data_IF_112066911618
#
_entry.id   IF_112066911618
#
_cell.length_a   1.000
_cell.length_b   1.000
_cell.length_c   1.000
_cell.angle_alpha   90.00
_cell.angle_beta   90.00
_cell.angle_gamma   90.00
#
_symmetry.space_group_name_H-M   'P 1'
#
loop_
_entity.id
_entity.type
_entity.pdbx_description
1 polymer ?
#
# COMPACT_ATOMS: atom_id res chain seq x y z
N UNK A 1 -11.79 -1.96 -9.10
CA UNK A 1 -10.97 -2.52 -7.44
C UNK A 1 -10.19 -3.54 -7.48
N UNK A 2 -9.06 -3.72 -7.56
CA UNK A 2 -7.85 -5.27 -7.30
C UNK A 2 -8.58 -5.65 -5.58
N UNK A 3 -9.31 -6.69 -5.29
CA UNK A 3 -9.30 -6.83 -3.76
C UNK A 3 -7.94 -8.21 -3.67
N UNK A 4 -7.18 -7.98 -2.52
CA UNK A 4 -6.79 -9.74 -2.03
C UNK A 4 -7.44 -10.18 -1.70
N UNK A 5 -7.45 -11.52 -1.92
CA UNK A 5 -8.64 -12.66 -2.04
C UNK A 5 -8.06 -13.69 -0.92
N UNK A 6 -7.31 -14.42 -1.21
CA UNK A 6 -6.40 -14.93 -0.39
C UNK A 6 -4.75 -14.95 -0.38
N UNK A 7 -4.16 -14.96 1.09
CA UNK A 7 -2.16 -15.43 1.32
C UNK A 7 -2.39 -16.90 1.65
N UNK A 8 -1.14 -17.88 0.78
CA UNK A 8 -0.50 -18.92 1.16
C UNK A 8 0.80 -18.84 1.52
N UNK A 9 1.23 -19.23 2.71
CA UNK A 9 2.52 -19.15 3.11
C UNK A 9 3.26 -20.67 3.32
N UNK A 10 3.99 -20.74 2.13
CA UNK A 10 4.62 -21.96 2.01
C UNK A 10 5.89 -21.72 2.90
N UNK A 11 6.93 -20.77 3.13
CA UNK A 11 7.93 -20.21 3.64
C UNK A 11 7.72 -18.99 4.15
N UNK A 12 7.84 -18.38 5.85
CA UNK A 12 7.91 -17.00 5.84
C UNK A 12 8.39 -16.91 7.28
N UNK A 13 9.39 -16.07 7.77
CA UNK A 13 9.93 -16.09 8.97
C UNK A 13 9.28 -16.79 9.78
N UNK A 14 9.00 -16.80 10.68
CA UNK A 14 8.65 -17.78 12.34
C UNK A 14 7.15 -18.42 11.78
N UNK A 15 6.29 -17.67 10.59
CA UNK A 15 4.92 -18.68 10.35
C UNK A 15 4.96 -20.04 9.67
N UNK A 16 3.94 -20.17 10.31
CA UNK A 16 3.76 -22.09 10.43
C UNK A 16 3.83 -22.55 8.81
N UNK A 17 4.54 -23.07 8.64
CA UNK A 17 4.28 -23.66 6.79
C UNK A 17 3.02 -24.03 6.63
N UNK A 18 2.24 -23.51 5.33
CA UNK A 18 1.50 -24.03 5.27
C UNK A 18 0.12 -22.95 5.19
N UNK A 19 0.51 -22.11 6.25
CA UNK A 19 -0.50 -20.94 6.45
C UNK A 19 -1.24 -20.86 5.61
N UNK A 20 -2.56 -20.52 5.10
CA UNK A 20 -3.34 -20.14 4.32
C UNK A 20 -4.62 -18.87 5.14
N UNK A 21 -5.00 -17.99 4.48
CA UNK A 21 -5.69 -16.73 5.02
C UNK A 21 -6.44 -16.59 3.51
N UNK A 22 -7.46 -16.53 3.37
CA UNK A 22 -8.66 -15.57 2.96
C UNK A 22 -8.90 -14.43 3.47
N UNK A 23 -9.29 -13.79 2.84
CA UNK A 23 -9.69 -11.99 3.25
C UNK A 23 -11.00 -11.50 2.50
N UNK A 24 -11.59 -10.90 3.35
CA UNK A 24 -12.82 -10.18 2.96
C UNK A 24 -12.59 -8.49 2.33
N UNK A 25 -13.59 -8.90 1.14
CA UNK A 25 -13.20 -7.76 -0.12
C UNK A 25 -13.42 -6.35 0.34
N UNK A 26 -14.00 -5.78 1.79
CA UNK A 26 -14.24 -4.38 2.53
C UNK A 26 -13.32 -4.54 3.83
N UNK A 27 -13.31 -5.32 4.90
CA UNK A 27 -12.42 -5.33 6.11
C UNK A 27 -12.02 -6.62 6.78
N UNK A 28 -10.46 -6.06 7.18
CA UNK A 28 -9.88 -7.01 7.33
C UNK A 28 -8.70 -6.66 8.65
N UNK A 29 -9.23 -7.74 9.58
CA UNK A 29 -9.11 -6.73 11.39
C UNK A 29 -7.95 -7.97 11.70
N UNK A 30 -7.16 -7.25 11.99
CA UNK A 30 -5.78 -8.09 12.66
C UNK A 30 -5.62 -8.09 14.19
N UNK A 31 -5.93 -9.31 14.68
CA UNK A 31 -5.96 -9.48 16.66
C UNK A 31 -5.04 -10.01 17.12
N UNK A 32 -4.70 -10.35 18.06
CA UNK A 32 -3.63 -10.39 18.86
C UNK A 32 -2.29 -9.87 19.91
N UNK A 33 -1.49 -10.55 20.52
CA UNK A 33 -0.85 -9.83 21.21
C UNK A 33 0.09 -9.07 21.00
N UNK A 34 0.98 -8.43 20.85
CA UNK A 34 2.51 -8.02 21.02
C UNK A 34 3.48 -8.76 20.08
N UNK A 35 3.91 -8.81 19.39
CA UNK A 35 5.08 -9.78 19.08
C UNK A 35 4.38 -10.90 18.24
N UNK A 36 2.99 -11.40 17.89
CA UNK A 36 2.26 -12.14 16.88
C UNK A 36 2.58 -12.21 15.66
N UNK A 37 2.98 -11.28 15.34
CA UNK A 37 3.33 -10.86 13.77
C UNK A 37 2.27 -9.75 13.00
N UNK A 38 1.56 -9.52 13.74
CA UNK A 38 0.05 -8.39 12.98
C UNK A 38 0.52 -7.64 12.16
N UNK A 39 2.04 -6.46 12.33
CA UNK A 39 2.64 -5.76 11.49
C UNK A 39 3.10 -6.42 10.87
N UNK A 40 3.99 -7.36 10.62
CA UNK A 40 4.72 -8.46 9.87
C UNK A 40 3.66 -8.50 8.75
N UNK A 41 2.53 -9.21 8.63
CA UNK A 41 1.33 -9.48 8.29
C UNK A 41 1.01 -8.43 7.11
N UNK A 42 0.50 -7.44 7.94
CA UNK A 42 0.54 -5.42 7.36
C UNK A 42 1.33 -5.44 6.24
N UNK A 43 2.88 -5.47 6.32
CA UNK A 43 3.84 -5.05 5.95
C UNK A 43 3.93 -6.26 4.79
N UNK A 44 3.82 -7.27 4.80
CA UNK A 44 3.96 -8.55 3.54
C UNK A 44 2.26 -7.84 2.80
N UNK A 45 1.12 -7.33 3.29
CA UNK A 45 0.12 -6.99 2.72
C UNK A 45 0.65 -6.31 1.62
N UNK A 46 0.96 -4.95 2.81
CA UNK A 46 1.68 -3.50 1.57
C UNK A 46 2.43 -4.00 0.59
N UNK A 47 3.35 -5.07 0.70
CA UNK A 47 4.45 -5.32 -0.10
C UNK A 47 3.86 -6.49 -1.12
N UNK A 48 2.87 -6.96 -1.25
CA UNK A 48 1.81 -7.88 -1.98
C UNK A 48 1.20 -6.92 -2.93
N UNK A 49 0.58 -5.84 -2.98
CA UNK A 49 -0.27 -4.69 -3.52
C UNK A 49 1.07 -3.94 -4.58
N UNK A 50 1.80 -3.11 -3.39
CA UNK A 50 3.03 -2.75 -4.39
C UNK A 50 4.12 -3.11 -5.04
N UNK A 51 4.01 -4.32 -4.89
CA UNK A 51 4.96 -5.29 -5.46
C UNK A 51 6.65 -5.00 -5.24
N UNK A 52 6.61 -4.48 -4.06
CA UNK A 52 7.85 -4.16 -3.36
C UNK A 52 7.96 -4.77 -2.26
N UNK A 53 8.95 -5.80 -2.12
CA UNK A 53 9.15 -7.19 -1.21
C UNK A 53 10.57 -6.61 -0.38
N UNK A 54 11.17 -5.10 -0.76
CA UNK A 54 12.57 -4.98 -0.35
C UNK A 54 12.96 -4.77 1.06
N UNK A 55 11.73 -4.18 2.33
CA UNK A 55 12.10 -5.06 3.60
C UNK A 55 12.00 -6.60 4.11
N UNK A 56 11.55 -7.11 2.39
CA UNK A 56 11.26 -8.74 3.35
C UNK A 56 12.95 -9.39 2.35
N UNK A 57 13.76 -8.77 1.79
CA UNK A 57 15.00 -9.51 1.27
C UNK A 57 15.59 -9.75 2.28
N UNK A 58 16.10 -9.37 3.63
CA UNK A 58 16.33 -9.77 4.69
C UNK A 58 16.11 -11.66 5.09
N UNK A 59 15.36 -11.96 4.94
CA UNK A 59 14.65 -13.19 4.80
C UNK A 59 14.41 -14.07 3.31
N UNK A 60 14.28 -15.23 3.84
CA UNK A 60 14.08 -15.87 2.77
C UNK A 60 12.32 -16.19 2.84
N UNK A 61 11.31 -16.61 1.83
CA UNK A 61 10.57 -16.73 1.81
C UNK A 61 9.99 -16.84 0.57
N UNK A 62 8.70 -18.17 0.54
CA UNK A 62 8.33 -18.80 -0.51
C UNK A 62 6.24 -18.45 -0.17
N UNK A 63 5.60 -17.98 -1.32
CA UNK A 63 4.44 -17.05 -0.74
C UNK A 63 3.78 -17.30 -2.13
N UNK A 64 2.49 -17.59 -1.69
CA UNK A 64 1.57 -17.46 -3.12
C UNK A 64 -0.02 -16.72 -2.85
N UNK A 65 -0.27 -15.83 -3.33
CA UNK A 65 -1.57 -15.04 -3.30
C UNK A 65 -2.36 -14.68 -4.42
N UNK A 66 -3.87 -14.42 -4.50
CA UNK A 66 -4.54 -14.00 -5.05
C UNK A 66 -5.05 -12.91 -4.66
N UNK A 67 -5.38 -12.31 -6.24
CA UNK A 67 -5.88 -10.47 -6.42
C UNK A 67 -7.16 -11.18 -7.44
N UNK A 68 -8.34 -10.71 -6.96
CA UNK A 68 -9.66 -10.33 -8.06
C UNK A 68 -10.22 -9.18 -8.42
N UNK A 69 -10.68 -8.77 -9.79
CA UNK A 69 -12.06 -7.84 -10.02
C UNK A 69 -12.74 -8.05 -10.74
N UNK A 70 -13.44 -8.74 -10.57
CA UNK A 70 -15.43 -8.88 -11.56
C UNK A 70 -14.49 -10.10 -12.42
N UNK A 71 -13.93 -10.05 -13.64
CA UNK A 71 -13.24 -11.27 -14.05
C UNK A 71 -12.05 -11.44 -14.08
N UNK A 72 -11.37 -10.48 -13.98
CA UNK A 72 -9.84 -10.56 -13.78
C UNK A 72 -9.57 -11.35 -12.30
N UNK A 73 -8.51 -12.54 -12.66
CA UNK A 73 -8.23 -12.76 -11.60
C UNK A 73 -6.01 -12.90 -11.61
N UNK A 74 -6.07 -12.88 -11.19
CA UNK A 74 -4.44 -12.95 -10.64
C UNK A 74 -3.93 -13.74 -9.81
N UNK A 75 -3.09 -14.32 -10.05
CA UNK A 75 -2.16 -15.47 -9.43
C UNK A 75 -0.66 -15.18 -8.99
N UNK A 76 -0.20 -15.06 -7.57
CA UNK A 76 1.23 -14.73 -7.78
C UNK A 76 1.97 -15.85 -7.52
N UNK A 77 2.63 -16.65 -7.58
CA UNK A 77 4.26 -17.52 -6.72
C UNK A 77 4.80 -16.56 -6.57
N UNK A 78 5.91 -16.26 -5.40
CA UNK A 78 6.86 -15.84 -5.62
C UNK A 78 8.15 -16.22 -4.33
N UNK A 79 9.05 -16.85 -4.95
CA UNK A 79 9.79 -17.21 -3.93
C UNK A 79 11.56 -16.42 -3.95
N UNK A 80 11.62 -16.10 -2.92
CA UNK A 80 13.12 -15.51 -2.04
C UNK A 80 14.14 -16.20 -1.64
N UNK A 81 15.15 -16.64 -1.61
CA UNK A 81 16.43 -17.65 -1.58
C UNK A 81 17.22 -17.04 -1.36
N UNK A 82 18.13 -17.34 -0.58
CA UNK A 82 20.01 -17.05 -0.47
C UNK A 82 20.48 -17.83 -1.59
N UNK A 83 20.77 -17.64 -2.55
CA UNK A 83 21.82 -18.48 -3.29
C UNK A 83 23.39 -18.44 -3.38
N UNK A 84 24.11 -19.23 -3.27
CA UNK A 84 25.71 -18.92 -3.14
C UNK A 84 26.18 -18.96 -4.79
N UNK A 85 26.46 -17.72 -5.37
CA UNK A 85 26.91 -17.62 -6.83
C UNK A 85 27.68 -18.61 -7.49
N UNK A 86 28.83 -20.12 -6.57
CA UNK A 86 29.15 -20.80 -6.82
C UNK A 86 29.63 -21.52 -6.04
N UNK A 87 29.89 -22.71 -5.85
CA UNK A 87 30.35 -23.14 -5.33
C UNK A 87 32.21 -23.07 -4.47
N UNK A 88 32.90 -22.42 -5.11
CA UNK A 88 33.98 -21.39 -4.75
C UNK A 88 33.85 -20.03 -4.22
N UNK A 89 32.85 -19.07 -4.47
CA UNK A 89 32.74 -18.02 -4.00
C UNK A 89 31.77 -17.82 -2.88
N UNK A 90 32.21 -17.05 -1.78
CA UNK A 90 31.23 -16.82 -0.24
C UNK A 90 30.33 -15.78 -0.53
N UNK A 91 30.17 -14.88 -1.47
CA UNK A 91 29.49 -14.35 -1.57
C UNK A 91 27.86 -14.82 -2.01
N UNK A 92 27.32 -14.76 -1.35
CA UNK A 92 25.49 -15.06 -0.98
C UNK A 92 24.75 -14.02 -1.76
N UNK A 93 24.17 -14.07 -3.00
CA UNK A 93 22.82 -13.09 -3.05
C UNK A 93 21.64 -13.40 -3.21
N UNK A 94 20.67 -12.29 -2.45
CA UNK A 94 18.94 -12.29 -3.02
C UNK A 94 18.98 -12.90 -4.57
N UNK A 95 18.28 -13.83 -4.55
CA UNK A 95 17.87 -14.34 -5.86
C UNK A 95 15.86 -14.47 -5.48
N UNK A 96 15.04 -13.53 -6.82
CA UNK A 96 13.69 -13.92 -6.62
C UNK A 96 13.24 -14.00 -7.93
N UNK A 97 12.45 -15.59 -7.78
CA UNK A 97 12.07 -15.76 -8.42
C UNK A 97 10.20 -15.63 -8.41
N UNK A 98 9.78 -14.92 -9.66
CA UNK A 98 8.38 -14.82 -9.53
C UNK A 98 7.24 -15.55 -10.43
N UNK A 99 6.64 -15.99 -10.64
CA UNK A 99 5.83 -16.33 -11.66
C UNK A 99 4.14 -15.83 -11.35
N UNK A 100 3.63 -15.02 -12.31
CA UNK A 100 2.49 -14.45 -12.18
C UNK A 100 1.40 -14.43 -13.60
N UNK A 101 0.17 -14.88 -12.94
CA UNK A 101 -0.34 -16.00 -14.04
C UNK A 101 -2.20 -14.97 -13.85
N UNK A 102 -2.33 -13.87 -14.93
CA UNK A 102 -3.41 -13.32 -15.01
C UNK A 102 -4.28 -13.66 -16.02
N UNK A 103 -5.43 -14.16 -15.53
CA UNK A 103 -6.75 -14.93 -16.24
C UNK A 103 -7.81 -13.72 -16.45
N UNK A 104 -8.25 -13.64 -17.86
CA UNK A 104 -9.62 -12.60 -18.56
C UNK A 104 -10.33 -13.17 -18.70
N UNK A 105 -11.41 -13.48 -17.45
CA UNK A 105 -12.41 -14.55 -17.92
C UNK A 105 -12.18 -15.76 -18.80
N UNK A 106 -13.57 -15.90 -19.89
CA UNK A 106 -13.95 -17.13 -20.40
C UNK A 106 -13.09 -16.94 -21.83
N UNK A 107 -12.48 -15.54 -22.19
CA UNK A 107 -12.77 -15.19 -23.48
C UNK A 107 -11.51 -14.85 -23.91
N UNK A 108 -10.18 -15.14 -23.30
CA UNK A 108 -8.92 -14.72 -23.71
C UNK A 108 -8.07 -16.11 -23.13
N UNK A 109 -6.90 -16.46 -23.56
CA UNK A 109 -5.81 -17.14 -22.58
C UNK A 109 -5.66 -16.54 -21.50
N UNK A 110 -4.98 -17.57 -20.54
CA UNK A 110 -4.23 -16.62 -19.03
C UNK A 110 -2.94 -16.19 -19.78
N UNK A 111 -2.36 -14.60 -19.26
CA UNK A 111 -1.12 -14.50 -19.84
C UNK A 111 -0.14 -14.50 -18.04
N UNK A 112 1.04 -15.48 -18.73
CA UNK A 112 2.10 -16.09 -17.73
C UNK A 112 3.41 -15.24 -17.70
N UNK A 113 3.58 -14.45 -16.67
CA UNK A 113 5.20 -13.98 -16.58
C UNK A 113 5.62 -14.93 -15.46
N UNK A 114 6.91 -15.40 -16.32
CA UNK A 114 8.24 -16.21 -15.25
C UNK A 114 8.84 -15.06 -15.30
N UNK A 115 9.26 -14.54 -13.63
CA UNK A 115 10.54 -13.89 -13.55
C UNK A 115 11.45 -14.56 -13.18
N UNK A 116 13.03 -14.84 -13.57
CA UNK A 116 13.68 -15.23 -13.01
C UNK A 116 15.51 -14.47 -12.92
N UNK A 117 14.92 -14.01 -12.26
CA UNK A 117 16.47 -12.79 -11.31
C UNK A 117 17.59 -13.70 -11.97
N UNK A 118 17.81 -14.55 -11.09
CA UNK A 118 18.90 -15.53 -11.80
C UNK A 118 19.59 -15.52 -13.00
N UNK A 119 18.28 -15.98 -13.82
CA UNK A 119 18.50 -16.54 -15.32
C UNK A 119 18.63 -15.07 -16.36
N UNK A 120 18.00 -13.95 -15.48
CA UNK A 120 18.30 -12.47 -15.88
C UNK A 120 16.84 -12.54 -17.24
N UNK A 121 16.02 -12.98 -17.19
CA UNK A 121 15.11 -13.26 -17.95
C UNK A 121 13.52 -12.82 -17.45
N UNK A 122 13.04 -12.39 -18.22
CA UNK A 122 11.69 -12.24 -18.12
C UNK A 122 10.95 -13.27 -19.26
N UNK A 123 10.06 -14.29 -18.95
CA UNK A 123 9.28 -15.16 -19.98
C UNK A 123 7.86 -14.97 -19.78
N UNK A 124 7.03 -14.52 -21.29
CA UNK A 124 5.73 -13.35 -20.95
C UNK A 124 5.11 -15.36 -21.75
N UNK A 125 4.64 -15.81 -21.32
CA UNK A 125 3.77 -17.28 -21.78
C UNK A 125 2.31 -16.49 -22.34
N UNK A 126 1.69 -16.64 -23.68
CA UNK A 126 0.52 -15.90 -23.68
C UNK A 126 0.46 -17.30 -25.37
N UNK A 127 -0.38 -16.91 -26.05
CA UNK A 127 -0.29 -18.03 -27.07
C UNK A 127 1.18 -18.13 -27.94
N UNK A 128 1.91 -17.04 -27.71
CA UNK A 128 3.28 -17.11 -28.45
C UNK A 128 4.51 -16.56 -26.81
N UNK A 129 5.36 -17.95 -26.63
CA UNK A 129 6.44 -17.46 -25.54
C UNK A 129 7.54 -16.51 -26.12
N UNK A 130 7.56 -15.51 -25.28
CA UNK A 130 8.57 -14.37 -25.38
C UNK A 130 9.49 -14.32 -24.09
N UNK A 131 11.12 -14.27 -24.60
CA UNK A 131 11.76 -14.12 -23.72
C UNK A 131 12.28 -12.73 -23.79
N UNK A 132 12.18 -12.03 -22.54
CA UNK A 132 12.36 -10.76 -22.62
C UNK A 132 14.02 -10.59 -21.78
N UNK A 133 15.08 -10.16 -21.93
CA UNK A 133 16.67 -10.00 -20.87
C UNK A 133 15.83 -9.07 -19.71
N UNK A 134 15.85 -9.32 -18.38
CA UNK A 134 15.34 -8.11 -17.67
C UNK A 134 16.75 -6.98 -18.07
N UNK A 135 16.38 -5.66 -17.83
CA UNK A 135 16.83 -4.62 -17.70
C UNK A 135 17.80 -4.33 -16.42
N UNK A 136 18.97 -3.99 -17.02
CA UNK A 136 19.93 -2.74 -15.87
C UNK A 136 18.89 -2.67 -14.99
N UNK A 137 18.89 -1.99 -13.99
CA UNK A 137 17.95 -1.41 -13.19
C UNK A 137 18.22 -2.31 -11.83
N UNK A 138 16.80 -1.63 -10.32
CA UNK A 138 16.95 -2.25 -9.23
C UNK A 138 16.61 -4.09 -9.22
N UNK A 139 16.81 -4.28 -8.10
CA UNK A 139 16.86 -5.79 -7.70
C UNK A 139 14.96 -6.36 -7.79
N UNK A 140 14.50 -7.62 -8.84
CA UNK A 140 13.76 -7.63 -9.27
C UNK A 140 12.50 -7.76 -7.74
N UNK A 141 13.04 -8.22 -6.42
CA UNK A 141 11.73 -7.92 -5.12
C UNK A 141 11.75 -6.41 -4.89
N UNK A 142 12.36 -5.21 -5.36
CA UNK A 142 11.97 -4.18 -4.81
C UNK A 142 11.26 -3.27 -5.97
N UNK A 143 11.27 -3.75 -7.28
CA UNK A 143 10.19 -3.30 -7.77
C UNK A 143 9.61 -4.62 -9.33
N UNK A 144 8.87 -5.22 -8.98
CA UNK A 144 8.84 -6.44 -9.77
C UNK A 144 7.26 -5.88 -10.65
N UNK A 145 6.25 -4.73 -10.73
CA UNK A 145 5.79 -4.11 -11.16
C UNK A 145 6.67 -3.77 -12.37
N UNK A 146 7.92 -2.76 -12.27
CA UNK A 146 8.76 -2.53 -13.44
C UNK A 146 9.40 -3.41 -14.18
N UNK A 147 9.57 -4.68 -13.94
CA UNK A 147 9.72 -5.87 -14.59
C UNK A 147 8.94 -6.56 -15.30
N UNK A 148 7.73 -6.89 -15.05
CA UNK A 148 6.46 -7.15 -15.79
C UNK A 148 6.08 -6.37 -16.58
N UNK A 149 6.09 -5.06 -16.63
CA UNK A 149 5.84 -4.43 -17.13
C UNK A 149 7.07 -4.02 -18.50
N UNK A 150 8.36 -4.18 -17.96
CA UNK A 150 9.10 -3.98 -19.38
C UNK A 150 8.80 -5.68 -19.82
N UNK A 151 8.96 -6.37 -19.56
CA UNK A 151 8.36 -7.92 -20.16
C UNK A 151 7.24 -7.49 -21.32
N UNK A 152 6.03 -7.37 -20.48
CA UNK A 152 4.82 -6.95 -21.19
C UNK A 152 5.54 -5.89 -22.36
N UNK A 153 5.87 -4.96 -22.44
CA UNK A 153 6.59 -4.15 -23.22
C UNK A 153 6.83 -5.23 -24.81
N UNK A 154 8.27 -5.86 -24.28
CA UNK A 154 8.55 -6.07 -25.21
C UNK A 154 7.94 -6.93 -25.97
N UNK A 155 7.09 -8.27 -25.12
CA UNK A 155 6.17 -9.39 -25.63
C UNK A 155 5.10 -8.25 -26.62
N UNK A 156 4.72 -7.40 -25.82
CA UNK A 156 4.05 -6.19 -27.61
C UNK A 156 4.78 -6.25 -28.70
N UNK A 157 5.86 -5.79 -28.52
CA UNK A 157 6.80 -5.36 -29.77
C UNK A 157 7.15 -6.60 -30.67
N UNK A 158 7.17 -8.12 -30.14
CA UNK A 158 7.67 -8.90 -30.80
C UNK A 158 5.86 -9.40 -31.44
N UNK A 159 4.86 -9.95 -30.70
CA UNK A 159 3.73 -10.58 -30.55
C UNK A 159 2.55 -9.89 -31.21
N UNK A 160 2.90 -8.76 -31.65
CA UNK A 160 1.66 -8.04 -31.74
C UNK A 160 0.20 -8.34 -31.17
N UNK A 161 0.16 -8.17 -29.80
CA UNK A 161 -0.98 -8.48 -29.64
C UNK A 161 -1.96 -6.87 -29.02
N UNK A 162 -3.28 -7.42 -28.55
CA UNK A 162 -4.12 -5.98 -28.80
C UNK A 162 -3.65 -5.61 -27.73
N UNK A 163 -3.37 -3.99 -27.90
CA UNK A 163 -3.29 -2.87 -27.08
C UNK A 163 -4.03 -3.41 -25.85
N UNK A 164 -5.29 -3.40 -25.87
CA UNK A 164 -6.56 -3.14 -24.97
C UNK A 164 -6.37 -4.59 -23.79
N UNK A 165 -4.90 -5.19 -24.25
CA UNK A 165 -4.77 -6.58 -23.08
C UNK A 165 -3.58 -5.77 -22.19
N UNK A 166 -3.15 -4.81 -22.81
CA UNK A 166 -2.05 -3.68 -21.88
C UNK A 166 -2.96 -2.89 -20.92
N UNK A 167 -3.95 -2.37 -21.29
CA UNK A 167 -4.58 -1.66 -20.70
C UNK A 167 -5.38 -2.34 -19.17
N UNK A 168 -5.61 -3.57 -19.71
CA UNK A 168 -6.37 -4.39 -18.99
C UNK A 168 -5.66 -4.70 -17.33
N UNK A 169 -4.04 -5.04 -18.08
CA UNK A 169 -3.36 -5.77 -17.59
C UNK A 169 -2.76 -4.20 -16.56
N UNK A 170 -2.51 -3.47 -16.80
CA UNK A 170 -1.96 -1.71 -16.35
C UNK A 170 -2.84 -1.66 -15.21
N UNK A 171 -4.58 -2.05 -14.95
CA UNK A 171 -5.35 -1.53 -14.74
C UNK A 171 -5.44 -2.37 -13.31
N UNK A 172 -4.99 -3.89 -13.27
CA UNK A 172 -5.13 -5.50 -12.43
C UNK A 172 -4.05 -4.83 -11.85
N UNK A 173 -2.43 -4.79 -12.23
CA UNK A 173 -1.27 -5.22 -11.78
C UNK A 173 -0.75 -3.54 -10.96
N UNK A 174 -1.30 -2.11 -11.66
CA UNK A 174 -0.44 -1.27 -10.83
C UNK A 174 -1.54 -0.37 -10.35
N UNK A 175 -2.49 -0.84 -9.33
CA UNK A 175 -3.84 -0.15 -9.09
C UNK A 175 -2.86 1.03 -7.48
N UNK A 176 -2.33 -0.02 -6.75
CA UNK A 176 -1.79 0.72 -5.74
C UNK A 176 -0.17 0.61 -5.66
N UNK A 177 0.55 0.70 -6.31
CA UNK A 177 2.23 0.52 -6.29
C UNK A 177 2.45 1.56 -5.35
N UNK A 178 2.20 2.46 -4.62
CA UNK A 178 2.38 2.82 -3.45
C UNK A 178 1.71 2.49 -2.39
N UNK A 179 1.15 1.17 -2.14
CA UNK A 179 0.74 0.87 -0.64
C UNK A 179 1.92 0.53 0.38
N UNK A 180 1.39 1.35 1.33
CA UNK A 180 2.32 1.25 2.53
C UNK A 180 1.54 0.99 3.70
N UNK A 181 1.92 0.44 4.80
CA UNK A 181 1.51 0.01 6.36
C UNK A 181 1.56 1.86 6.62
N UNK A 182 0.75 2.26 7.36
CA UNK A 182 0.00 3.52 8.19
C UNK A 182 0.21 2.98 9.84
N UNK A 183 1.37 3.59 9.96
CA UNK A 183 1.58 3.33 11.64
C UNK A 183 0.88 4.00 12.76
N UNK A 184 0.92 3.86 13.98
CA UNK A 184 0.68 5.20 15.05
C UNK A 184 1.92 6.20 15.15
N UNK A 185 3.01 6.13 14.43
CA UNK A 185 4.32 6.96 14.76
C UNK A 185 3.31 8.46 13.41
N UNK A 186 4.87 9.55 13.87
CA UNK A 186 4.20 10.91 13.51
C UNK A 186 6.12 10.10 11.67
N UNK A 187 6.27 9.26 11.43
CA UNK A 187 7.43 8.98 9.87
C UNK A 187 6.34 9.51 9.02
N UNK A 188 5.35 9.13 9.11
CA UNK A 188 4.53 9.85 7.72
C UNK A 188 4.25 10.94 7.95
N UNK A 189 3.99 11.59 8.42
CA UNK A 189 4.41 13.53 9.08
C UNK A 189 5.21 13.70 8.02
N UNK A 190 6.12 13.07 8.60
CA UNK A 190 7.82 13.59 8.34
C UNK A 190 8.00 13.36 6.83
N UNK A 191 7.58 12.39 6.48
CA UNK A 191 7.80 11.90 4.83
C UNK A 191 7.06 13.18 4.17
N UNK A 192 5.88 13.53 4.83
CA UNK A 192 5.12 14.58 4.06
C UNK A 192 5.41 15.94 3.88
N UNK A 193 6.31 16.05 4.76
CA UNK A 193 6.93 17.29 4.85
C UNK A 193 8.53 17.44 4.22
N UNK A 194 9.29 16.02 3.44
CA UNK A 194 9.80 15.85 2.86
C UNK A 194 9.64 15.09 1.36
N UNK A 195 8.74 15.37 0.82
CA UNK A 195 8.31 14.58 -0.24
C UNK A 195 9.42 14.92 -0.97
N UNK A 196 10.34 14.09 -1.64
CA UNK A 196 11.39 14.22 -2.50
C UNK A 196 10.23 14.49 -4.72
N UNK A 197 10.15 15.22 -4.79
CA UNK A 197 9.57 15.71 -5.95
C UNK A 197 10.83 16.30 -6.62
N UNK A 198 10.92 15.45 -8.02
CA UNK A 198 12.05 15.96 -8.93
C UNK A 198 10.67 16.95 -10.10
N UNK A 199 10.60 17.42 -11.06
CA UNK A 199 9.95 18.43 -11.57
C UNK A 199 11.04 18.63 -12.94
N UNK A 200 10.70 17.81 -14.26
CA UNK A 200 11.46 17.90 -15.51
C UNK A 200 10.91 18.22 -16.20
N UNK A 201 11.44 19.84 -16.78
CA UNK A 201 10.66 20.04 -18.44
C UNK A 201 12.04 20.21 -19.31
N UNK A 202 11.18 18.81 -20.67
CA UNK A 202 12.47 18.68 -21.89
C UNK A 202 12.15 19.91 -22.54
N UNK A 203 12.99 19.37 -23.48
CA UNK A 203 13.18 20.47 -24.63
C UNK A 203 11.58 20.70 -25.49
N UNK A 204 10.88 19.66 -25.39
CA UNK A 204 9.26 19.73 -25.65
C UNK A 204 8.38 20.72 -24.89
N UNK A 205 9.01 21.38 -24.01
CA UNK A 205 8.27 22.10 -23.16
C UNK A 205 7.29 21.45 -21.70
N UNK A 206 7.17 19.84 -21.87
CA UNK A 206 6.45 19.20 -21.64
C UNK A 206 7.20 19.14 -19.99
N UNK A 207 6.30 19.06 -18.65
CA UNK A 207 7.11 18.82 -17.06
C UNK A 207 6.47 17.33 -17.36
N UNK A 208 7.57 16.89 -16.52
CA UNK A 208 7.16 15.67 -15.86
C UNK A 208 7.98 15.33 -14.62
N UNK A 209 6.84 14.55 -13.60
CA UNK A 209 7.60 14.61 -12.26
C UNK A 209 8.31 12.81 -11.88
N UNK A 210 9.35 13.63 -11.45
CA UNK A 210 10.10 12.29 -11.03
C UNK A 210 10.38 11.98 -9.58
N UNK A 211 10.55 11.25 -8.95
CA UNK A 211 10.58 11.09 -7.46
C UNK A 211 9.89 10.15 -6.50
N UNK A 212 9.40 10.68 -5.09
CA UNK A 212 8.78 9.62 -4.08
C UNK A 212 7.37 9.76 -4.75
N UNK A 213 7.00 8.54 -4.22
CA UNK A 213 5.60 8.67 -4.17
C UNK A 213 4.43 9.71 -3.97
N UNK A 214 3.49 10.20 -4.76
CA UNK A 214 2.69 10.97 -4.46
C UNK A 214 1.53 10.47 -5.19
N UNK A 215 0.66 10.94 -4.00
CA UNK A 215 -0.62 10.62 -4.45
C UNK A 215 -1.10 11.26 -5.65
N UNK A 216 -2.14 10.75 -6.87
CA UNK A 216 -2.16 10.99 -8.34
C UNK A 216 -2.40 12.48 -7.96
N UNK A 217 -3.66 12.93 -7.52
CA UNK A 217 -4.40 14.09 -7.23
C UNK A 217 -3.31 15.55 -7.01
N UNK A 218 -1.95 15.02 -6.21
CA UNK A 218 -1.35 15.66 -6.07
C UNK A 218 0.09 15.92 -6.93
N UNK A 219 0.11 14.70 -7.87
CA UNK A 219 1.17 14.84 -8.86
C UNK A 219 0.44 15.36 -9.79
N UNK A 220 -0.79 15.43 -9.94
CA UNK A 220 -1.38 16.08 -11.62
C UNK A 220 -1.20 17.74 -11.40
N UNK A 221 -1.70 17.53 -10.08
CA UNK A 221 -1.98 19.11 -9.85
C UNK A 221 -0.79 20.00 -9.81
N UNK A 222 0.31 19.74 -9.53
CA UNK A 222 1.54 19.83 -9.36
C UNK A 222 1.87 20.26 -10.94
N UNK A 223 2.43 19.15 -11.49
CA UNK A 223 2.64 19.06 -13.03
C UNK A 223 1.62 20.33 -13.77
N UNK A 224 0.20 20.59 -13.53
CA UNK A 224 -0.48 21.36 -14.05
C UNK A 224 -0.21 22.63 -13.86
N UNK A 225 0.42 23.12 -12.38
CA UNK A 225 0.96 24.23 -11.72
C UNK A 225 2.23 24.81 -12.74
N UNK A 226 3.39 23.37 -12.67
CA UNK A 226 4.66 23.85 -13.12
C UNK A 226 4.36 23.98 -14.91
N UNK A 227 3.30 23.53 -15.26
CA UNK A 227 3.27 23.75 -16.97
C UNK A 227 2.80 25.44 -17.05
N UNK A 228 1.84 25.61 -16.23
CA UNK A 228 1.41 27.10 -16.45
C UNK A 228 2.56 28.15 -15.75
N UNK A 229 3.50 28.18 -14.61
CA UNK A 229 4.21 28.81 -13.82
C UNK A 229 5.73 28.31 -13.58
N UNK A 230 6.18 27.36 -14.43
CA UNK A 230 7.18 26.77 -14.22
C UNK A 230 8.19 27.84 -13.32
N UNK A 231 8.55 29.32 -13.46
CA UNK A 231 9.00 30.21 -13.16
C UNK A 231 9.06 30.37 -11.93
N UNK A 232 8.28 30.01 -11.11
CA UNK A 232 7.81 30.22 -9.62
C UNK A 232 8.77 29.03 -8.73
N UNK A 233 9.16 29.46 -7.43
CA UNK A 233 10.16 28.97 -6.41
C UNK A 233 8.91 28.32 -5.62
N UNK A 234 7.50 28.67 -5.52
CA UNK A 234 6.55 28.08 -4.62
C UNK A 234 5.53 27.98 -5.61
N UNK A 235 4.72 26.42 -5.14
CA UNK A 235 3.09 26.37 -5.48
C UNK A 235 2.37 25.97 -4.41
N UNK A 236 1.67 26.92 -4.81
CA UNK A 236 0.57 26.67 -3.60
C UNK A 236 -1.18 26.01 -3.68
N UNK A 237 -1.29 25.18 -3.32
CA UNK A 237 -2.45 24.17 -3.35
C UNK A 237 -3.56 24.47 -2.53
N UNK A 238 -4.68 24.77 -2.51
CA UNK A 238 -5.84 24.86 -1.85
C UNK A 238 -6.80 23.67 -1.78
N UNK A 239 -8.13 24.11 -0.96
CA UNK A 239 -8.80 22.83 -0.42
C UNK A 239 -9.27 22.21 -2.06
N UNK A 240 -9.50 22.94 -2.99
CA UNK A 240 -10.59 22.77 -4.17
C UNK A 240 -9.72 21.89 -4.77
N UNK A 241 -8.11 22.50 -5.07
CA UNK A 241 -7.18 21.28 -5.74
C UNK A 241 -6.87 20.17 -4.70
N UNK A 242 -6.86 20.26 -3.39
CA UNK A 242 -6.43 18.45 -2.60
C UNK A 242 -7.70 19.04 -1.42
N UNK A 243 -8.60 17.88 -2.06
CA UNK A 243 -9.93 17.60 -1.31
C UNK A 243 -9.55 17.19 0.61
N UNK A 244 -8.65 16.35 0.44
CA UNK A 244 -8.21 16.28 1.49
C UNK A 244 -7.65 17.07 2.89
N UNK A 245 -7.37 18.28 2.44
CA UNK A 245 -6.92 19.74 3.02
C UNK A 245 -8.60 20.41 3.33
N UNK A 246 -9.35 20.07 2.49
CA UNK A 246 -10.58 20.43 2.79
C UNK A 246 -11.46 20.29 3.66
N UNK A 247 -11.41 18.73 3.97
CA UNK A 247 -11.80 17.58 4.73
C UNK A 247 -11.16 17.63 6.66
N UNK A 248 -10.02 18.17 6.05
CA UNK A 248 -9.10 18.66 7.73
C UNK A 248 -9.65 19.97 8.00
N UNK A 249 -9.29 21.02 7.19
CA UNK A 249 -10.26 21.70 7.63
C UNK A 249 -11.45 21.83 8.34
N UNK A 250 -12.30 21.49 7.80
CA UNK A 250 -13.74 21.05 8.73
C UNK A 250 -13.63 20.57 9.77
N UNK A 251 -12.72 18.99 9.73
CA UNK A 251 -12.32 18.33 11.20
C UNK A 251 -12.03 19.00 12.67
N UNK A 252 -10.64 20.42 11.80
CA UNK A 252 -10.24 21.12 12.66
C UNK A 252 -10.76 22.58 13.43
N UNK A 253 -11.71 22.83 12.70
CA UNK A 253 -12.99 23.52 12.73
C UNK A 253 -12.04 25.33 12.35
N UNK A 254 -11.46 25.02 11.28
CA UNK A 254 -10.75 26.43 9.90
C UNK A 254 -11.40 26.48 8.94
N UNK A 255 -11.12 27.21 8.44
CA UNK A 255 -12.21 28.07 7.36
C UNK A 255 -11.67 27.54 6.01
N UNK A 256 -10.56 27.52 6.09
CA UNK A 256 -9.55 27.41 4.68
C UNK A 256 -8.21 26.44 5.08
N UNK A 257 -7.38 25.80 4.25
CA UNK A 257 -6.38 24.74 4.35
C UNK A 257 -5.50 25.05 3.37
N UNK A 258 -4.19 25.16 3.10
CA UNK A 258 -3.22 25.02 1.70
C UNK A 258 -2.06 24.47 2.45
N UNK A 259 -2.00 23.69 1.43
CA UNK A 259 -0.41 22.99 0.73
C UNK A 259 0.63 23.95 0.10
N UNK A 260 1.66 23.94 0.63
CA UNK A 260 2.81 24.78 0.33
C UNK A 260 4.16 24.18 -0.52
N UNK A 261 4.23 23.99 -1.36
CA UNK A 261 5.88 23.38 -1.84
C UNK A 261 6.13 24.56 -2.45
N UNK A 262 7.72 24.09 -1.86
CA UNK A 262 8.88 25.03 -2.75
C UNK A 262 9.54 24.23 -3.40
N UNK A 263 10.00 24.84 -4.38
CA UNK A 263 11.05 24.03 -5.28
C UNK A 263 12.32 25.03 -5.75
N UNK A 264 13.58 24.39 -5.70
CA UNK A 264 14.71 24.50 -5.88
C UNK A 264 15.17 24.57 -7.28
N UNK A 265 15.78 25.35 -8.14
CA UNK A 265 16.24 24.64 -9.56
C UNK A 265 17.74 23.89 -9.38
N UNK A 266 17.48 22.57 -10.23
CA UNK A 266 18.91 22.32 -10.37
C UNK A 266 20.03 22.90 -11.33
N UNK A 267 20.88 22.74 -11.19
CA UNK A 267 21.96 22.73 -12.47
C UNK A 267 21.46 21.25 -12.98
N UNK A 268 21.21 21.78 -14.62
CA UNK A 268 21.00 20.18 -15.82
C UNK A 268 21.66 20.74 -17.05
N UNK A 269 21.57 20.14 -17.93
CA UNK A 269 22.23 19.51 -18.71
C UNK A 269 20.90 21.21 -20.11
N UNK A 270 22.00 21.55 -21.03
CA UNK A 270 21.34 22.16 -22.26
C UNK A 270 20.49 21.92 -22.71
N UNK A 271 19.13 22.30 -22.51
CA UNK A 271 18.01 22.11 -23.22
C UNK A 271 16.91 21.14 -21.93
N UNK A 272 17.34 21.12 -21.03
CA UNK A 272 16.96 20.36 -20.18
C UNK A 272 17.09 21.43 -18.28
N UNK A 273 15.53 21.51 -17.94
CA UNK A 273 15.61 22.27 -16.88
C UNK A 273 14.71 21.73 -15.81
N UNK A 274 15.61 21.10 -14.70
CA UNK A 274 15.31 20.54 -13.54
C UNK A 274 15.12 21.32 -12.38
N UNK A 275 13.78 21.00 -11.50
CA UNK A 275 13.59 21.22 -10.14
C UNK A 275 13.67 20.40 -8.86
N UNK A 276 13.71 21.02 -7.79
CA UNK A 276 13.28 19.50 -7.05
C UNK A 276 12.84 20.21 -5.65
N UNK A 277 11.89 19.41 -5.19
CA UNK A 277 11.30 20.02 -3.85
C UNK A 277 11.87 20.54 -2.98
N UNK A 278 12.08 21.34 -1.59
CA UNK A 278 12.15 21.65 -0.68
C UNK A 278 11.23 21.41 0.38
N UNK A 279 11.35 21.97 1.43
CA UNK A 279 10.14 21.29 2.30
C UNK A 279 8.69 22.00 2.34
N UNK A 280 7.68 20.77 2.26
CA UNK A 280 6.33 20.86 2.54
C UNK A 280 5.45 21.72 3.64
N UNK A 281 4.84 22.34 3.42
CA UNK A 281 4.09 23.10 5.18
C UNK A 281 2.73 23.45 4.17
N UNK A 282 1.47 23.23 5.44
CA UNK A 282 0.78 23.31 5.43
C UNK A 282 0.04 24.40 6.16
N UNK A 283 -0.85 25.04 5.89
CA UNK A 283 -1.18 26.25 6.47
C UNK A 283 -2.68 26.23 6.70
N UNK A 284 -3.62 26.61 7.99
CA UNK A 284 -4.64 26.52 7.94
C UNK A 284 -5.28 28.00 7.95
N UNK A 285 -6.38 28.52 7.79
CA UNK A 285 -7.03 29.79 8.40
C UNK A 285 -8.10 29.26 8.99
N UNK A 286 -8.19 29.84 9.97
CA UNK A 286 -9.31 30.18 11.22
C UNK A 286 -10.48 31.36 10.62
N UNK A 287 -11.52 31.48 10.96
CA UNK A 287 -12.93 32.48 10.13
C UNK A 287 -12.30 33.93 10.61
N UNK A 288 -11.55 33.98 11.57
CA UNK A 288 -10.83 35.06 12.75
C UNK A 288 -9.74 35.45 11.61
N UNK A 289 -9.28 35.33 10.62
CA UNK A 289 -8.44 35.68 9.93
C UNK A 289 -6.97 35.59 9.80
N UNK A 290 -6.23 34.61 11.12
CA UNK A 290 -5.47 33.95 11.58
C UNK A 290 -4.99 32.71 11.09
N UNK A 291 -3.44 32.58 10.64
CA UNK A 291 -3.31 31.35 10.10
C UNK A 291 -2.67 30.55 10.94
N UNK A 292 -2.60 29.12 11.24
CA UNK A 292 -1.63 28.33 11.78
C UNK A 292 -0.85 27.51 10.86
N UNK A 293 0.43 27.56 10.64
CA UNK A 293 1.23 26.52 10.10
C UNK A 293 1.35 24.97 10.91
N UNK A 294 0.95 24.01 10.38
CA UNK A 294 0.91 22.66 10.80
C UNK A 294 2.08 21.93 11.88
N UNK A 295 3.27 22.87 11.72
CA UNK A 295 4.22 22.70 12.91
C UNK A 295 3.40 22.89 14.49
N UNK A 296 2.58 23.94 13.74
CA UNK A 296 1.80 24.06 16.01
C UNK A 296 0.50 23.10 15.87
N UNK A 297 0.39 22.29 14.83
CA UNK A 297 -0.62 21.25 15.31
C UNK A 297 -0.25 20.11 16.28
N UNK A 298 -1.21 20.10 17.22
CA UNK A 298 -1.10 18.64 18.02
C UNK A 298 -0.55 17.28 17.75
N UNK A 299 -0.10 16.62 17.84
CA UNK A 299 0.04 15.25 17.85
C UNK A 299 -0.77 14.55 17.40
N UNK A 300 -2.35 14.69 17.62
CA UNK A 300 -3.31 14.17 16.39
C UNK A 300 -3.81 14.39 15.50
N UNK A 301 -3.43 15.69 15.67
CA UNK A 301 -3.99 16.46 14.44
C UNK A 301 -2.69 16.33 13.54
N UNK A 302 -1.75 16.14 13.49
CA UNK A 302 -0.41 15.58 12.59
C UNK A 302 -0.95 14.31 12.22
N UNK A 303 -1.24 13.44 13.19
CA UNK A 303 -1.56 11.85 12.30
C UNK A 303 -3.03 11.97 11.35
N UNK A 304 -3.71 12.77 12.38
CA UNK A 304 -4.63 12.71 11.15
C UNK A 304 -4.66 13.53 9.93
N UNK A 305 -4.16 14.76 9.72
CA UNK A 305 -2.93 15.46 7.96
C UNK A 305 -2.66 14.21 7.68
N UNK A 306 -1.71 13.59 7.95
CA UNK A 306 -0.80 12.30 7.67
C UNK A 306 -1.90 10.90 7.33
N UNK A 307 -2.69 10.67 7.91
CA UNK A 307 -3.73 9.32 7.41
C UNK A 307 -4.61 10.37 6.36
N UNK A 308 -5.09 11.16 6.49
CA UNK A 308 -5.98 11.84 4.89
C UNK A 308 -5.13 11.70 3.68
N UNK A 309 -3.64 12.24 4.38
CA UNK A 309 -3.14 12.29 2.87
C UNK A 309 -2.62 10.71 2.23
N UNK A 310 -2.27 10.06 3.50
CA UNK A 310 -2.44 8.69 3.28
C UNK A 310 -3.33 7.88 2.18
N UNK A 311 -4.37 8.20 2.84
CA UNK A 311 -5.72 7.75 1.77
C UNK A 311 -5.85 8.72 0.62
N UNK A 312 -5.26 9.36 0.06
CA UNK A 312 -4.90 10.36 -1.07
C UNK A 312 -4.25 9.37 -2.06
N UNK A 313 -3.30 8.84 -1.44
CA UNK A 313 -1.97 7.86 -2.18
C UNK A 313 -2.40 6.91 -2.54
N UNK A 314 -3.21 6.57 -2.01
CA UNK A 314 -4.02 4.61 -2.06
C UNK A 314 -5.31 4.89 -2.42
N UNK A 315 -5.48 4.29 -3.53
CA UNK A 315 -7.06 4.44 -4.24
C UNK A 315 -7.96 2.99 -3.55
N UNK A 316 -7.41 1.98 -3.98
CA UNK A 316 -8.24 0.45 -3.57
C UNK A 316 -7.82 -0.11 -2.52
N UNK A 317 -6.45 -0.12 -1.68
CA UNK A 317 -6.42 -1.02 -0.26
C UNK A 317 -5.97 -0.20 0.76
N UNK A 318 -6.45 0.10 1.92
CA UNK A 318 -5.59 0.84 2.86
C UNK A 318 -5.22 0.07 3.91
N UNK A 319 -4.28 0.35 4.41
CA UNK A 319 -3.24 -0.63 5.59
C UNK A 319 -2.93 0.29 6.70
N UNK A 320 -3.80 0.04 7.75
CA UNK A 320 -2.79 0.59 9.24
C UNK A 320 -2.75 0.14 10.11
N UNK A 321 -1.74 0.46 10.80
CA UNK A 321 -1.80 -0.24 12.01
C UNK A 321 -2.01 0.48 13.05
N UNK A 322 -2.21 0.09 14.30
CA UNK A 322 -3.15 0.87 15.61
C UNK A 322 -3.60 2.27 15.00
N UNK A 323 -4.47 2.51 14.04
CA UNK A 323 -4.96 3.66 13.63
C UNK A 323 -5.88 4.29 14.50
N UNK A 324 -6.33 4.00 15.97
CA UNK A 324 -6.97 4.57 16.65
C UNK A 324 -5.83 4.80 17.16
N UNK A 325 -4.58 4.20 17.65
CA UNK A 325 -3.66 4.90 18.67
C UNK A 325 -3.18 6.66 18.74
N UNK A 326 -3.99 7.96 19.00
CA UNK A 326 -3.55 9.08 18.90
C UNK A 326 -4.11 9.68 18.21
N UNK A 327 -5.12 9.04 17.08
CA UNK A 327 -6.36 9.84 16.44
C UNK A 327 -7.20 10.30 17.54
N UNK A 328 -8.02 11.35 17.70
CA UNK A 328 -9.36 12.26 18.36
C UNK A 328 -10.05 11.13 18.26
N UNK A 329 -10.60 10.99 19.06
CA UNK A 329 -12.14 9.91 19.47
C UNK A 329 -13.26 10.54 18.45
N UNK A 330 -12.94 11.57 18.58
CA UNK A 330 -14.73 12.37 17.91
C UNK A 330 -14.58 12.43 16.37
N UNK A 331 -13.36 11.67 15.80
CA UNK A 331 -12.68 12.30 14.21
C UNK A 331 -12.66 10.64 14.09
N UNK A 332 -12.93 9.88 14.57
CA UNK A 332 -12.61 8.34 14.58
C UNK A 332 -13.72 7.98 13.32
N UNK A 333 -15.02 8.16 13.72
CA UNK A 333 -16.06 7.88 12.41
C UNK A 333 -16.15 7.65 11.36
N UNK A 334 -15.39 9.55 11.21
CA UNK A 334 -15.01 9.95 9.65
C UNK A 334 -13.59 9.34 9.22
N UNK A 335 -13.06 8.87 9.88
CA UNK A 335 -11.63 8.31 9.49
C UNK A 335 -12.07 6.74 9.29
N UNK A 336 -12.66 6.09 9.57
CA UNK A 336 -13.73 4.72 9.38
C UNK A 336 -14.50 5.05 7.38
N UNK A 337 -15.38 5.91 7.99
CA UNK A 337 -15.92 6.38 6.52
C UNK A 337 -14.36 6.16 5.25
N UNK A 338 -13.98 7.32 5.72
CA UNK A 338 -13.07 7.67 4.82
C UNK A 338 -12.23 6.61 4.52
N UNK A 339 -12.09 5.10 4.72
CA UNK A 339 -11.85 4.16 4.60
C UNK A 339 -12.38 3.44 3.11
N UNK A 340 -14.03 3.68 2.92
CA UNK A 340 -14.53 3.14 2.18
C UNK A 340 -14.65 4.19 1.05
N UNK A 341 -14.19 3.07 -0.15
CA UNK A 341 -14.73 1.79 -0.85
C UNK A 341 -13.16 1.00 -0.40
N UNK A 342 -12.31 1.23 -0.12
CA UNK A 342 -11.12 0.13 -0.20
C UNK A 342 -11.37 -0.63 0.79
N UNK A 343 -10.78 -2.18 0.21
CA UNK A 343 -10.27 -3.01 1.17
C UNK A 343 -9.13 -2.69 2.07
N UNK A 344 -9.61 -2.77 3.29
CA UNK A 344 -8.92 -2.15 4.17
C UNK A 344 -7.96 -3.83 5.44
N UNK A 345 -6.80 -3.62 5.71
CA UNK A 345 -6.22 -3.94 6.66
C UNK A 345 -6.01 -3.15 7.92
N UNK A 346 -6.71 -3.97 9.36
CA UNK A 346 -6.26 -2.78 10.16
C UNK A 346 -5.63 -3.89 11.24
N UNK A 347 -4.98 -3.34 12.43
CA UNK A 347 -4.80 -3.90 13.49
C UNK A 347 -5.06 -2.52 14.52
N UNK A 348 -5.84 -3.20 15.57
CA UNK A 348 -5.99 -2.07 17.02
C UNK A 348 -5.83 -3.50 18.47
N UNK A 349 -5.87 -3.31 19.39
CA UNK A 349 -5.63 -3.75 20.71
C UNK A 349 -7.47 -3.06 20.88
N UNK A 350 -7.10 -1.85 20.58
CA UNK A 350 -8.32 -0.80 21.05
C UNK A 350 -9.62 -1.43 20.53
N UNK A 351 -10.95 -1.70 21.44
CA UNK A 351 -12.43 -2.47 21.71
C UNK A 351 -12.77 -1.01 20.56
N UNK A 352 -12.41 0.19 20.84
CA UNK A 352 -13.14 0.91 20.20
C UNK A 352 -13.08 1.50 18.71
N UNK A 353 -11.83 0.64 18.37
CA UNK A 353 -12.15 0.41 16.32
C UNK A 353 -13.26 -0.44 16.08
N UNK A 354 -13.15 -1.45 17.29
CA UNK A 354 -14.23 -2.89 16.90
C UNK A 354 -15.57 -2.90 16.84
N UNK A 355 -15.86 -1.52 17.69
CA UNK A 355 -16.92 -1.26 18.56
C UNK A 355 -17.37 0.13 17.36
N UNK A 356 -16.62 0.74 16.30
CA UNK A 356 -17.12 1.61 15.19
C UNK A 356 -17.16 0.79 13.76
N UNK A 357 -16.87 -0.73 14.23
CA UNK A 357 -16.71 -1.68 12.78
C UNK A 357 -18.18 -2.42 13.32
N UNK A 358 -18.74 -2.48 11.81
CA UNK A 358 -20.33 -3.10 11.83
C UNK A 358 -20.69 -4.58 11.82
N UNK A 359 -20.69 -5.25 12.49
CA UNK A 359 -20.62 -7.44 12.23
C UNK A 359 -22.18 -7.64 12.34
N UNK A 360 -22.58 -8.11 11.62
CA UNK A 360 -24.04 -8.65 11.01
C UNK A 360 -24.08 -9.83 11.51
N UNK A 361 -22.97 -11.00 11.39
CA UNK A 361 -22.77 -12.32 11.58
C UNK A 361 -21.50 -13.07 12.13
N UNK A 362 -21.83 -14.21 12.92
CA UNK A 362 -20.96 -14.93 13.03
C UNK A 362 -19.89 -15.24 11.93
N UNK A 363 -20.39 -15.20 10.54
CA UNK A 363 -19.48 -15.91 9.43
C UNK A 363 -18.72 -14.32 8.81
N UNK A 364 -19.32 -13.23 8.90
CA UNK A 364 -18.58 -11.74 8.91
C UNK A 364 -18.00 -11.92 9.89
N UNK A 365 -17.82 -11.95 11.01
CA UNK A 365 -17.15 -11.91 11.86
C UNK A 365 -15.70 -12.66 11.72
N UNK A 366 -15.95 -14.05 11.12
CA UNK A 366 -15.13 -14.98 10.98
C UNK A 366 -14.21 -14.77 9.68
N UNK A 367 -15.17 -13.87 8.42
CA UNK A 367 -14.66 -13.20 7.65
C UNK A 367 -13.22 -12.27 7.30
N UNK A 368 -13.72 -11.25 8.25
CA UNK A 368 -12.81 -10.37 9.01
C UNK A 368 -11.88 -9.99 9.74
N UNK A 369 -11.96 -11.25 10.53
CA UNK A 369 -10.67 -11.05 11.84
C UNK A 369 -10.13 -11.98 11.20
N UNK A 370 -8.50 -11.46 11.42
CA UNK A 370 -7.39 -12.64 11.25
C UNK A 370 -6.67 -12.82 12.56
N UNK A 371 -6.54 -13.71 13.49
CA UNK A 371 -5.73 -14.15 14.83
C UNK A 371 -4.77 -14.74 14.49
N UNK A 372 -3.53 -13.73 15.18
CA UNK A 372 -2.18 -14.14 15.07
C UNK A 372 -1.68 -14.28 16.44
N UNK A 373 -1.17 -15.48 16.54
CA UNK A 373 -0.74 -15.93 17.99
C UNK A 373 0.50 -16.74 17.99
N UNK A 374 1.29 -16.61 18.74
CA UNK A 374 2.15 -17.98 18.83
C UNK A 374 1.85 -18.89 19.43
N UNK A 375 2.38 -20.37 18.86
CA UNK A 375 2.03 -22.10 19.13
C UNK A 375 3.52 -21.69 20.20
N UNK A 376 3.59 -23.50 20.97
CA UNK A 376 4.09 -23.42 21.73
C UNK A 376 5.84 -23.92 21.29
N UNK A 377 5.48 -24.07 19.73
CA UNK A 377 7.11 -24.74 19.48
C UNK A 377 7.54 -23.18 18.87
N UNK A 378 7.44 -22.00 19.45
CA UNK A 378 7.79 -21.00 18.67
C UNK A 378 7.63 -20.60 17.11
N UNK A 379 6.44 -21.02 16.53
CA UNK A 379 5.82 -21.15 15.44
C UNK A 379 5.03 -19.99 15.62
N UNK A 380 4.28 -18.87 14.44
CA UNK A 380 3.55 -17.65 14.64
C UNK A 380 2.13 -18.57 13.81
N UNK A 381 0.87 -18.64 14.30
CA UNK A 381 -0.01 -18.99 14.00
C UNK A 381 -1.41 -17.82 13.47
N UNK A 382 -1.34 -17.82 11.74
CA UNK A 382 -2.36 -16.89 11.69
C UNK A 382 -3.38 -17.60 11.48
N UNK A 383 -4.56 -17.36 11.48
CA UNK A 383 -6.10 -18.26 10.86
C UNK A 383 -7.13 -17.44 11.31
N UNK A 384 -7.75 -17.86 10.32
CA UNK A 384 -9.36 -16.90 10.81
C UNK A 384 -9.89 -17.98 12.39
N UNK A 385 -10.75 -16.60 12.92
CA UNK A 385 -11.14 -17.50 14.21
C UNK A 385 -11.99 -18.62 14.10
N UNK A 386 -12.56 -19.51 15.41
CA UNK A 386 -13.03 -20.11 15.33
C UNK A 386 -14.47 -20.18 15.34
N UNK A 387 -15.57 -21.11 15.13
CA UNK A 387 -16.80 -20.68 14.87
C UNK A 387 -17.52 -20.39 16.54
N UNK A 388 -17.07 -20.91 17.11
CA UNK A 388 -17.59 -20.29 18.57
C UNK A 388 -17.22 -18.97 19.23
N UNK A 389 -15.39 -18.73 19.20
CA UNK A 389 -14.80 -17.57 19.28
C UNK A 389 -15.58 -16.65 18.48
N UNK A 390 -16.10 -16.45 17.43
CA UNK A 390 -16.87 -15.76 16.57
C UNK A 390 -18.41 -15.58 16.78
N UNK A 391 -19.04 -16.40 17.47
CA UNK A 391 -20.11 -16.14 17.90
C UNK A 391 -20.32 -15.50 19.35
N UNK A 392 -19.12 -15.54 20.93
CA UNK A 392 -18.73 -14.75 21.49
C UNK A 392 -18.25 -14.05 21.13
N UNK A 393 -17.85 -12.99 20.23
CA UNK A 393 -17.09 -12.07 19.58
C UNK A 393 -18.27 -11.08 19.22
N UNK A 394 -19.05 -11.64 18.72
CA UNK A 394 -20.84 -11.16 18.32
C UNK A 394 -21.53 -10.50 19.26
N UNK A 395 -21.35 -11.89 20.14
CA UNK A 395 -22.37 -11.82 21.65
C UNK A 395 -21.59 -10.25 22.39
N UNK A 396 -20.20 -10.41 22.60
CA UNK A 396 -19.70 -9.24 23.04
C UNK A 396 -19.31 -7.40 22.54
N UNK A 397 -19.80 -7.79 21.10
CA UNK A 397 -19.86 -6.78 20.04
C UNK A 397 -21.09 -6.06 20.52
N UNK A 398 -22.14 -6.84 20.36
CA UNK A 398 -23.66 -6.55 20.58
C UNK A 398 -23.55 -5.73 21.78
N UNK A 399 -23.06 -6.18 22.92
CA UNK A 399 -23.20 -5.74 23.92
C UNK A 399 -22.69 -4.08 24.96
N UNK A 400 -21.27 -3.99 23.70
CA UNK A 400 -20.63 -2.60 23.98
C UNK A 400 -19.23 -2.89 24.08
N UNK A 401 -18.30 -1.97 23.65
CA UNK A 401 -17.09 -1.79 24.14
C UNK A 401 -16.21 -2.42 25.13
N UNK A 402 -16.98 -2.54 26.13
CA UNK A 402 -16.65 -2.66 27.72
C UNK A 402 -16.46 -4.34 27.76
N UNK A 403 -17.53 -5.21 27.15
CA UNK A 403 -17.19 -6.62 27.13
C UNK A 403 -16.67 -7.19 26.10
N UNK A 404 -16.23 -6.57 25.08
CA UNK A 404 -15.55 -6.72 23.74
C UNK A 404 -14.39 -6.67 24.46
N UNK A 405 -13.42 -5.32 25.21
CA UNK A 405 -12.83 -5.22 25.62
C UNK A 405 -11.47 -6.70 26.45
N UNK A 406 -12.85 -6.79 27.26
CA UNK A 406 -12.91 -8.08 28.13
C UNK A 406 -12.58 -9.25 27.66
N UNK A 407 -13.58 -9.44 26.41
CA UNK A 407 -12.97 -10.60 25.93
C UNK A 407 -11.98 -10.85 25.51
N UNK A 408 -11.53 -9.62 24.66
CA UNK A 408 -9.80 -9.17 23.97
C UNK A 408 -8.87 -9.65 24.85
N UNK A 409 -9.19 -9.45 25.95
CA UNK A 409 -8.33 -9.48 27.26
C UNK A 409 -8.50 -11.16 27.86
N UNK A 410 -9.26 -11.77 28.15
CA UNK A 410 -9.66 -12.99 27.96
C UNK A 410 -8.61 -14.15 26.92
N UNK A 411 -9.03 -13.75 25.84
CA UNK A 411 -8.60 -14.63 24.53
C UNK A 411 -7.56 -14.30 23.80
N UNK A 412 -6.42 -13.08 24.59
CA UNK A 412 -4.96 -13.31 24.29
C UNK A 412 -4.87 -12.17 22.94
N UNK A 413 -6.26 -11.47 22.61
CA UNK A 413 -6.56 -10.73 21.49
C UNK A 413 -6.45 -9.33 21.29
N UNK A 414 -5.96 -8.77 22.60
CA UNK A 414 -5.66 -7.45 22.81
C UNK A 414 -4.17 -7.34 22.62
#
# INVERSE_FOLDING_TARGET
>A
MIKLQWLQLNRFRKVKPGTRLTFDPVCNVLLGQSGTGKSSLLDLVAAMFSADFSDLLEDEFDLEYGFSEGEVRAHFAIRHEHRPRSSAEREVRPVLFARVEISFGSAAPPLIFVVDEAARVIRVEAEVGVDVPLSEGPPVGTCLWSHLFSGLSGWIDVAHPRRELLAQVVLVLCPDAEARRFDESLEFYSLLRQLDIGLVRGADGRVRIEGSPLGQVLAERVSELAGERWDEDQYVLDERQLPFLGQLASLLDFETAAAVLEFNRLPGEEGVEARKSGRQAFHFTHRAGWTLPDRHLSYGQKRTLSFLYYLDCVEHVAIADELVNGLPHPWLPYCIEALSPRQVFLTSPNPILLDALSFESPEQVRSQLVLCRWEDAGQMRWEKPPPELAEDFLASHRAGFQQLGELLLDKGLG
#
